data_IF_643427417358
#
_entry.id   IF_643427417358
#
_cell.length_a   1.000
_cell.length_b   1.000
_cell.length_c   1.000
_cell.angle_alpha   90.00
_cell.angle_beta   90.00
_cell.angle_gamma   90.00
#
_symmetry.space_group_name_H-M   'P 1'
#
loop_
_entity.id
_entity.type
_entity.pdbx_description
1 polymer ?
#
# COMPACT_ATOMS: atom_id res chain seq x y z
N UNK A 1 23.18 -10.62 -15.61
CA UNK A 1 21.89 -9.92 -16.17
C UNK A 1 21.76 -8.75 -16.06
N UNK A 2 21.54 -7.84 -16.50
CA UNK A 2 22.16 -6.08 -16.89
C UNK A 2 20.63 -5.86 -16.17
N UNK A 3 20.77 -4.97 -15.74
CA UNK A 3 19.64 -4.26 -14.55
C UNK A 3 19.65 -3.22 -15.91
N UNK A 4 18.40 -3.46 -16.33
CA UNK A 4 17.06 -2.35 -17.28
C UNK A 4 17.52 -0.80 -16.66
N UNK A 5 18.31 -0.34 -16.72
CA UNK A 5 18.43 1.28 -16.19
C UNK A 5 17.14 1.52 -16.61
N UNK A 6 15.88 1.94 -15.84
CA UNK A 6 14.83 2.44 -16.48
C UNK A 6 15.33 3.73 -16.48
N UNK A 7 15.07 4.72 -17.01
CA UNK A 7 15.08 6.18 -17.65
C UNK A 7 14.18 6.91 -16.18
N UNK A 8 15.24 7.93 -15.55
CA UNK A 8 14.66 8.48 -14.68
C UNK A 8 12.99 8.99 -15.34
N UNK A 9 12.00 8.58 -14.76
CA UNK A 9 10.62 9.03 -15.23
C UNK A 9 10.17 10.15 -14.49
N UNK A 10 9.93 11.11 -14.84
CA UNK A 10 9.48 12.52 -14.04
C UNK A 10 7.94 12.19 -13.79
N UNK A 11 8.28 12.16 -12.37
CA UNK A 11 6.73 11.79 -12.09
C UNK A 11 5.80 13.34 -11.44
N UNK A 12 6.73 14.24 -11.68
CA UNK A 12 5.78 15.73 -11.56
C UNK A 12 5.57 15.92 -12.69
N UNK A 13 5.90 15.39 -14.03
CA UNK A 13 5.27 15.21 -14.95
C UNK A 13 3.60 14.93 -15.47
N UNK A 14 3.00 15.77 -16.40
CA UNK A 14 1.66 15.70 -16.28
C UNK A 14 0.59 14.27 -16.26
N UNK A 15 1.62 13.41 -17.02
CA UNK A 15 1.16 11.59 -17.12
C UNK A 15 1.68 11.25 -15.41
N UNK A 16 2.55 11.65 -14.75
CA UNK A 16 2.94 11.41 -13.61
C UNK A 16 1.69 11.38 -12.47
N UNK A 17 1.46 12.64 -12.70
CA UNK A 17 0.17 13.70 -11.41
C UNK A 17 -0.87 12.65 -11.85
N UNK A 18 -1.33 12.65 -12.78
CA UNK A 18 -2.71 11.98 -13.97
C UNK A 18 -2.74 10.64 -12.94
N UNK A 19 -1.51 9.83 -13.30
CA UNK A 19 -1.95 8.49 -12.46
C UNK A 19 -1.66 8.49 -11.20
N UNK A 20 -0.84 9.14 -10.29
CA UNK A 20 -1.00 9.27 -9.20
C UNK A 20 -2.45 9.81 -8.53
N UNK A 21 -3.14 10.68 -9.24
CA UNK A 21 -4.36 10.72 -8.71
C UNK A 21 -5.44 9.85 -8.99
N UNK A 22 -5.31 8.65 -9.92
CA UNK A 22 -5.78 7.56 -9.75
C UNK A 22 -5.51 6.45 -8.79
N UNK A 23 -4.09 6.05 -8.26
CA UNK A 23 -3.68 5.72 -7.61
C UNK A 23 -4.09 6.02 -5.85
N UNK A 24 -4.58 7.49 -5.51
CA UNK A 24 -5.48 7.57 -4.99
C UNK A 24 -6.68 8.05 -4.52
N UNK A 25 -7.34 7.72 -5.50
CA UNK A 25 -8.75 7.24 -6.18
C UNK A 25 -9.15 5.65 -5.44
N UNK A 26 -7.76 4.91 -5.81
CA UNK A 26 -7.86 3.21 -5.96
C UNK A 26 -7.88 3.02 -4.05
N UNK A 27 -7.06 3.49 -3.99
CA UNK A 27 -7.20 4.01 -1.99
C UNK A 27 -8.00 4.55 -1.46
N UNK A 28 -8.46 5.43 -1.89
CA UNK A 28 -9.64 5.95 -1.27
C UNK A 28 -11.08 4.60 -1.37
N UNK A 29 -11.13 4.24 -2.20
CA UNK A 29 -12.12 2.81 -2.86
C UNK A 29 -11.64 1.80 -1.83
N UNK A 30 -10.92 1.27 -1.43
CA UNK A 30 -9.99 0.23 -0.79
C UNK A 30 -10.36 0.57 0.26
N UNK A 31 -9.99 1.50 1.18
CA UNK A 31 -10.66 1.77 2.75
C UNK A 31 -12.08 2.06 2.77
N UNK A 32 -12.78 2.66 1.66
CA UNK A 32 -14.69 2.49 1.60
C UNK A 32 -14.99 1.05 2.04
N UNK A 33 -14.27 -0.09 0.88
CA UNK A 33 -14.82 -1.03 1.00
C UNK A 33 -14.34 -1.92 2.18
N UNK A 34 -13.15 -1.57 2.98
CA UNK A 34 -12.93 -2.51 4.26
C UNK A 34 -13.79 -1.40 5.19
N UNK A 35 -14.55 -0.45 4.98
CA UNK A 35 -15.55 0.00 6.39
C UNK A 35 -16.58 -0.16 5.84
N UNK A 36 -17.20 -0.42 4.62
CA UNK A 36 -18.67 -1.11 4.33
C UNK A 36 -18.87 -2.66 4.68
N UNK A 37 -17.50 -3.30 4.69
CA UNK A 37 -17.44 -4.65 5.25
C UNK A 37 -17.33 -4.15 7.03
N UNK A 38 -16.47 -3.11 7.66
CA UNK A 38 -16.84 -3.31 8.86
C UNK A 38 -18.48 -2.93 9.58
N UNK A 39 -18.91 -2.78 8.66
CA UNK A 39 -20.18 -1.93 8.99
C UNK A 39 -21.28 -2.97 8.67
N UNK A 40 -20.99 -3.52 7.79
CA UNK A 40 -21.80 -4.84 7.69
C UNK A 40 -22.11 -5.88 8.80
N UNK A 41 -20.86 -6.03 9.26
CA UNK A 41 -20.47 -6.42 10.70
C UNK A 41 -20.94 -6.37 12.14
N UNK A 42 -20.56 -5.06 12.24
CA UNK A 42 -21.08 -3.86 12.94
C UNK A 42 -21.58 -2.32 12.95
N UNK A 43 -23.17 -2.73 12.55
CA UNK A 43 -23.69 -1.53 12.32
C UNK A 43 -23.40 -0.02 13.37
N UNK A 44 -23.46 0.88 12.63
CA UNK A 44 -22.94 1.41 13.27
C UNK A 44 -23.63 2.87 12.80
N UNK A 45 -24.22 3.74 13.53
CA UNK A 45 -25.32 4.87 12.61
C UNK A 45 -23.50 6.13 12.70
N UNK A 46 -22.28 5.93 13.09
CA UNK A 46 -21.14 6.87 12.80
C UNK A 46 -20.57 6.59 11.78
N UNK A 47 -20.16 5.46 11.51
CA UNK A 47 -19.72 4.45 10.73
C UNK A 47 -20.32 4.67 9.35
N UNK A 48 -21.95 4.82 9.57
CA UNK A 48 -22.35 4.76 8.16
C UNK A 48 -22.69 6.02 7.61
N UNK A 49 -22.52 7.64 8.89
CA UNK A 49 -22.26 8.74 8.04
C UNK A 49 -20.95 8.58 7.43
N UNK A 50 -19.75 8.11 7.74
CA UNK A 50 -18.71 8.13 7.35
C UNK A 50 -18.18 7.48 6.06
N UNK A 51 -18.82 6.64 5.92
CA UNK A 51 -18.88 5.97 4.15
C UNK A 51 -19.51 6.95 3.20
N UNK A 52 -21.02 7.32 4.37
CA UNK A 52 -21.45 8.60 3.46
C UNK A 52 -20.82 9.91 2.66
N UNK A 53 -20.03 9.92 3.46
CA UNK A 53 -18.56 11.31 3.31
C UNK A 53 -18.06 10.86 2.66
N UNK A 54 -17.41 9.79 2.37
CA UNK A 54 -16.51 9.51 1.51
C UNK A 54 -17.16 8.92 0.26
N UNK A 55 -17.77 8.19 0.20
CA UNK A 55 -18.79 7.96 -1.13
C UNK A 55 -18.94 9.28 -1.54
N UNK A 56 -19.35 10.15 -1.25
CA UNK A 56 -19.63 11.37 -1.94
C UNK A 56 -18.44 12.12 -2.40
N UNK A 57 -17.42 12.44 -1.66
CA UNK A 57 -15.97 12.59 -1.91
C UNK A 57 -15.40 11.84 -2.90
N UNK A 58 -15.57 10.31 -3.01
CA UNK A 58 -14.95 9.50 -4.34
C UNK A 58 -15.40 9.70 -5.38
N UNK A 59 -16.78 9.75 -5.25
CA UNK A 59 -17.29 10.35 -6.80
C UNK A 59 -17.56 11.75 -7.50
N UNK A 60 -17.06 12.33 -6.78
CA UNK A 60 -16.52 13.93 -7.09
C UNK A 60 -15.14 13.56 -7.79
N UNK A 61 -14.38 12.71 -6.90
CA UNK A 61 -12.81 12.49 -7.27
C UNK A 61 -12.91 11.63 -8.46
N UNK A 62 -13.60 10.66 -8.95
CA UNK A 62 -14.25 10.05 -9.49
C UNK A 62 -14.85 10.52 -11.22
N UNK A 63 -15.43 11.53 -10.98
CA UNK A 63 -16.01 12.51 -12.08
C UNK A 63 -14.66 13.10 -12.74
N UNK A 64 -13.74 14.12 -12.02
CA UNK A 64 -12.71 14.93 -12.20
C UNK A 64 -11.53 14.07 -12.82
N UNK A 65 -11.30 12.52 -12.39
CA UNK A 65 -10.65 11.49 -13.22
C UNK A 65 -11.27 11.45 -14.44
N UNK A 66 -12.38 10.83 -14.45
CA UNK A 66 -13.02 10.22 -16.11
C UNK A 66 -12.73 11.58 -16.95
N UNK A 67 -12.64 13.00 -16.32
CA UNK A 67 -13.11 14.07 -17.54
C UNK A 67 -10.98 14.07 -17.83
N UNK A 68 -10.80 13.96 -17.21
CA UNK A 68 -9.10 13.92 -17.19
C UNK A 68 -8.61 12.81 -18.16
N UNK A 69 -9.24 11.66 -18.29
CA UNK A 69 -8.94 10.50 -18.59
C UNK A 69 -9.45 10.19 -20.19
N UNK A 70 -9.97 11.04 -20.92
CA UNK A 70 -10.73 11.75 -22.15
C UNK A 70 -9.36 12.49 -22.88
N UNK A 71 -8.16 13.09 -21.99
CA UNK A 71 -6.83 13.42 -22.48
C UNK A 71 -6.20 12.75 -22.53
N UNK A 72 -5.56 12.13 -21.49
CA UNK A 72 -4.76 11.02 -21.02
C UNK A 72 -4.70 9.77 -21.67
N UNK A 73 -5.90 9.40 -21.82
CA UNK A 73 -6.00 8.06 -22.43
C UNK A 73 -7.40 7.83 -23.32
N UNK A 74 -7.43 8.63 -24.14
CA UNK A 74 -8.65 8.63 -25.34
C UNK A 74 -9.02 7.50 -25.78
N UNK A 75 -8.26 6.33 -25.98
CA UNK A 75 -8.65 4.90 -26.42
C UNK A 75 -9.11 4.40 -25.12
N UNK A 76 -9.35 4.92 -24.18
CA UNK A 76 -10.17 4.10 -22.95
C UNK A 76 -11.30 4.46 -22.46
N UNK A 77 -11.34 5.49 -23.05
CA UNK A 77 -12.93 6.12 -22.51
C UNK A 77 -13.93 5.36 -23.37
N UNK A 78 -13.77 5.02 -24.47
CA UNK A 78 -14.66 4.27 -24.95
C UNK A 78 -15.06 2.64 -24.60
N UNK A 79 -13.96 2.06 -24.02
CA UNK A 79 -13.93 0.99 -23.28
C UNK A 79 -14.89 0.50 -22.13
N UNK A 80 -14.58 1.73 -20.72
CA UNK A 80 -14.33 1.61 -19.64
C UNK A 80 -16.11 1.77 -18.95
N UNK A 81 -17.20 3.35 -19.90
CA UNK A 81 -18.37 3.88 -19.81
C UNK A 81 -19.16 2.54 -20.15
N UNK A 82 -19.04 1.31 -20.19
CA UNK A 82 -20.21 0.43 -20.49
C UNK A 82 -20.65 -0.02 -19.28
N UNK A 83 -19.90 -0.69 -18.22
CA UNK A 83 -20.15 -1.77 -17.82
C UNK A 83 -19.45 -1.59 -16.12
N UNK A 84 -20.52 -1.04 -14.97
CA UNK A 84 -20.06 -1.06 -13.31
C UNK A 84 -20.85 -0.45 -12.34
N UNK A 85 -20.95 -0.95 -11.18
CA UNK A 85 -22.08 -0.58 -10.31
C UNK A 85 -22.29 0.80 -10.04
N UNK A 86 -23.06 0.96 -8.87
CA UNK A 86 -24.02 2.21 -8.53
C UNK A 86 -22.95 2.41 -7.20
N UNK A 87 -22.07 1.25 -6.80
CA UNK A 87 -21.66 2.18 -5.64
C UNK A 87 -20.04 2.38 -6.35
N UNK A 88 -19.36 3.49 -5.90
CA UNK A 88 -17.97 4.32 -5.99
C UNK A 88 -16.98 3.35 -5.42
N UNK A 89 -16.92 2.29 -4.76
CA UNK A 89 -16.20 1.37 -4.45
C UNK A 89 -15.66 0.53 -5.44
N UNK A 90 -16.59 0.05 -6.05
CA UNK A 90 -16.30 -0.86 -7.06
C UNK A 90 -16.61 -0.86 -8.38
N UNK A 91 -16.35 0.46 -8.72
CA UNK A 91 -16.05 1.42 -9.98
C UNK A 91 -14.34 0.60 -10.23
N UNK A 92 -14.43 0.56 -11.78
CA UNK A 92 -12.66 0.25 -12.46
C UNK A 92 -12.44 1.63 -13.11
N UNK A 93 -11.21 2.20 -12.80
CA UNK A 93 -10.05 3.30 -12.74
C UNK A 93 -10.16 3.23 -14.50
N UNK A 94 -9.30 1.99 -14.64
CA UNK A 94 -9.07 1.93 -16.31
C UNK A 94 -7.07 2.57 -15.99
N UNK A 95 -6.89 2.09 -14.75
CA UNK A 95 -5.34 2.81 -14.84
C UNK A 95 -4.39 1.24 -15.61
N UNK A 96 -3.18 1.76 -16.41
CA UNK A 96 -2.33 1.09 -17.21
C UNK A 96 -2.62 -0.63 -16.48
N UNK A 97 -2.36 -0.80 -15.17
CA UNK A 97 -2.53 -2.27 -14.41
C UNK A 97 -3.76 -2.93 -14.64
N UNK A 98 -4.79 -2.07 -14.94
CA UNK A 98 -6.04 -2.81 -15.35
C UNK A 98 -5.80 -3.70 -16.68
N UNK A 99 -4.73 -3.24 -17.63
CA UNK A 99 -4.99 -3.85 -18.74
C UNK A 99 -3.67 -4.83 -19.35
N UNK A 100 -3.96 -5.67 -20.20
CA UNK A 100 -2.52 -6.73 -20.69
C UNK A 100 -1.42 -5.94 -20.87
N UNK A 101 -0.61 -6.21 -20.78
CA UNK A 101 0.33 -5.53 -21.77
C UNK A 101 0.19 -5.41 -23.26
N UNK A 102 -0.77 -6.58 -24.04
CA UNK A 102 -1.14 -5.98 -25.42
C UNK A 102 -1.90 -5.13 -25.65
N UNK A 103 -2.95 -4.86 -24.66
CA UNK A 103 -3.43 -4.12 -24.26
C UNK A 103 -3.21 -2.96 -24.72
N UNK A 104 -1.79 -2.49 -23.04
CA UNK A 104 -1.42 -1.41 -23.10
C UNK A 104 -0.73 -0.67 -24.40
N UNK A 105 -0.30 -1.68 -25.35
CA UNK A 105 0.24 -1.47 -26.50
C UNK A 105 -0.73 -0.90 -27.22
N UNK A 106 -1.76 -2.04 -27.69
CA UNK A 106 -2.98 -1.49 -28.53
C UNK A 106 -4.06 -0.03 -27.95
N UNK A 107 -3.98 0.49 -26.69
CA UNK A 107 -4.70 1.54 -26.08
C UNK A 107 -3.08 2.68 -26.04
N UNK A 108 -2.19 2.65 -26.41
CA UNK A 108 -1.34 3.41 -26.57
C UNK A 108 -0.62 4.15 -24.96
N UNK A 109 -1.05 3.24 -24.05
CA UNK A 109 -0.81 3.38 -22.41
C UNK A 109 1.10 3.15 -22.04
N UNK A 110 1.59 3.02 -22.92
CA UNK A 110 2.56 2.47 -22.79
C UNK A 110 4.00 3.90 -22.06
N UNK A 111 3.56 4.79 -22.26
CA UNK A 111 4.04 5.89 -21.32
C UNK A 111 3.65 6.19 -19.86
N UNK A 112 1.99 6.14 -20.14
CA UNK A 112 1.52 5.56 -18.86
C UNK A 112 1.92 4.55 -17.70
N UNK A 113 2.15 3.43 -18.39
CA UNK A 113 2.80 2.15 -17.94
C UNK A 113 4.41 2.80 -17.04
N UNK A 114 5.14 3.58 -17.16
CA UNK A 114 5.97 3.64 -16.95
C UNK A 114 6.11 5.12 -16.11
N UNK A 115 5.04 5.62 -16.32
CA UNK A 115 4.88 6.47 -14.33
C UNK A 115 3.62 5.62 -13.80
N UNK A 116 3.01 4.56 -13.96
CA UNK A 116 2.66 3.96 -12.95
C UNK A 116 3.88 3.10 -11.82
N UNK A 117 4.66 2.67 -13.46
CA UNK A 117 5.68 1.54 -12.08
C UNK A 117 6.00 2.84 -11.68
N UNK A 118 7.20 3.33 -11.80
CA UNK A 118 7.94 4.59 -11.22
C UNK A 118 6.89 4.59 -9.63
N UNK A 119 5.78 5.01 -9.75
CA UNK A 119 5.18 5.52 -8.94
C UNK A 119 4.37 4.78 -7.88
N UNK A 120 4.53 3.31 -8.52
CA UNK A 120 4.31 2.01 -7.34
C UNK A 120 5.58 1.24 -6.65
N UNK A 121 6.93 1.53 -7.32
CA UNK A 121 8.03 1.20 -6.93
C UNK A 121 8.49 2.13 -5.33
N UNK A 122 8.49 3.70 -5.51
CA UNK A 122 8.33 4.60 -4.84
C UNK A 122 7.28 4.57 -3.91
N UNK A 123 5.98 3.82 -3.72
CA UNK A 123 5.20 3.61 -2.83
C UNK A 123 5.83 2.04 -1.75
N UNK A 124 6.21 1.20 -2.41
CA UNK A 124 6.67 -0.22 -1.86
C UNK A 124 7.77 0.42 -1.05
N UNK A 125 8.78 1.07 -2.19
CA UNK A 125 10.07 1.85 -1.05
C UNK A 125 9.37 2.00 0.31
N UNK A 126 8.67 3.48 0.02
CA UNK A 126 8.15 4.50 1.18
C UNK A 126 7.60 3.16 2.47
N UNK A 127 6.94 2.39 1.89
CA UNK A 127 6.33 1.47 3.00
C UNK A 127 6.94 0.67 3.41
N UNK A 128 8.50 -0.45 2.86
CA UNK A 128 9.19 -0.90 3.37
C UNK A 128 10.04 -0.21 4.32
N UNK A 129 10.55 1.50 4.16
CA UNK A 129 11.05 1.94 4.67
C UNK A 129 10.43 2.08 6.16
N UNK A 130 8.84 2.88 5.75
CA UNK A 130 8.08 2.65 7.08
C UNK A 130 7.80 1.74 7.92
N UNK A 131 7.86 0.42 7.43
CA UNK A 131 7.95 -0.98 8.15
C UNK A 131 8.81 -0.83 9.28
N UNK A 132 10.53 -0.54 9.16
CA UNK A 132 11.43 -0.94 9.73
C UNK A 132 11.22 -0.01 11.37
N UNK A 133 10.87 1.25 11.33
CA UNK A 133 10.80 1.77 12.24
C UNK A 133 9.84 1.31 13.20
N UNK A 134 8.59 1.07 13.06
CA UNK A 134 7.32 0.41 13.54
C UNK A 134 8.03 -1.01 14.22
N UNK A 135 8.32 -1.57 13.45
CA UNK A 135 8.72 -2.79 14.02
C UNK A 135 9.62 -2.81 14.87
N UNK A 136 10.42 -1.93 15.12
CA UNK A 136 11.38 -1.54 16.27
C UNK A 136 11.16 -0.92 17.42
N UNK A 137 9.70 -0.11 17.18
CA UNK A 137 8.79 0.53 18.15
C UNK A 137 8.10 -1.09 19.06
N UNK A 138 7.51 -1.73 18.00
CA UNK A 138 6.63 -2.61 18.49
C UNK A 138 7.73 -3.59 19.25
N UNK A 139 9.08 -4.21 19.43
CA UNK A 139 9.51 -4.93 19.96
C UNK A 139 10.16 -4.08 20.88
N UNK A 140 10.18 -2.40 21.38
CA UNK A 140 10.84 -1.91 22.42
C UNK A 140 9.80 -2.09 23.38
N UNK A 141 8.57 -1.26 23.08
CA UNK A 141 7.23 -1.67 23.57
C UNK A 141 6.88 -3.49 24.43
N UNK A 142 6.92 -4.27 23.92
CA UNK A 142 7.14 -5.41 23.68
C UNK A 142 7.76 -6.02 24.92
N UNK A 143 8.99 -5.50 24.90
CA UNK A 143 10.27 -5.80 26.20
C UNK A 143 9.88 -4.70 27.07
N UNK A 144 9.48 -3.90 27.10
CA UNK A 144 9.09 -2.80 28.68
C UNK A 144 7.86 -3.54 29.00
N UNK A 145 7.06 -4.23 29.12
CA UNK A 145 6.02 -4.92 29.41
C UNK A 145 6.57 -5.50 30.52
N UNK A 146 7.19 -6.07 30.44
CA UNK A 146 8.22 -7.59 31.17
C UNK A 146 8.87 -6.20 32.61
N UNK A 147 8.99 -5.11 32.25
CA UNK A 147 9.93 -4.55 33.56
C UNK A 147 9.77 -3.72 34.50
N UNK A 148 8.33 -2.59 33.58
CA UNK A 148 8.35 -1.28 34.60
C UNK A 148 6.80 -1.20 34.60
N UNK A 149 5.84 -1.39 34.04
CA UNK A 149 4.64 -1.10 34.39
C UNK A 149 4.10 -1.43 35.77
N UNK A 150 3.74 -0.81 36.64
CA UNK A 150 3.34 -1.13 38.05
C UNK A 150 2.01 -0.37 38.50
N UNK A 151 1.17 -0.37 37.46
CA UNK A 151 0.00 0.44 37.39
C UNK A 151 -1.37 -0.02 36.52
N UNK A 152 -2.42 -0.03 36.43
CA UNK A 152 -3.34 -0.19 35.36
C UNK A 152 -3.48 0.64 34.46
N UNK A 153 -3.36 1.78 34.66
CA UNK A 153 -3.94 3.38 34.03
C UNK A 153 -2.86 3.18 32.71
N UNK A 154 -1.57 2.68 33.58
CA UNK A 154 -0.06 2.80 32.63
C UNK A 154 -0.05 1.65 31.25
N UNK A 155 -0.21 0.68 32.25
CA UNK A 155 -0.97 -0.69 31.07
C UNK A 155 -2.10 0.11 30.09
N UNK A 156 -2.74 0.71 30.29
CA UNK A 156 -4.15 0.50 29.31
C UNK A 156 -3.60 1.38 28.40
N UNK A 157 -2.67 2.56 28.63
CA UNK A 157 -2.01 3.38 27.74
C UNK A 157 -1.11 2.93 26.72
N UNK A 158 -0.08 1.74 27.30
CA UNK A 158 0.52 1.52 26.30
C UNK A 158 -0.08 0.16 25.84
N UNK A 159 -1.02 -0.22 26.33
CA UNK A 159 -1.58 -1.55 25.00
C UNK A 159 -2.47 -0.90 23.89
N UNK A 160 -2.73 0.78 24.68
CA UNK A 160 -3.39 1.26 23.19
C UNK A 160 -2.21 2.40 22.21
N UNK A 161 -0.58 2.31 22.49
CA UNK A 161 -0.23 2.39 22.08
C UNK A 161 0.49 1.45 20.80
N UNK A 162 0.59 0.19 21.76
CA UNK A 162 0.91 -0.61 21.20
C UNK A 162 0.00 -1.26 19.84
N UNK A 163 -1.45 -1.26 20.18
CA UNK A 163 -2.34 -1.62 19.52
C UNK A 163 -2.57 -0.56 18.03
N UNK A 164 -2.25 0.98 18.40
CA UNK A 164 -2.09 2.05 16.90
C UNK A 164 -0.50 1.87 16.52
N UNK A 165 0.35 0.84 16.58
CA UNK A 165 1.61 0.91 16.28
C UNK A 165 1.45 -0.02 15.38
N UNK A 166 0.86 -1.13 16.13
CA UNK A 166 0.61 -2.11 14.97
C UNK A 166 -0.45 -2.02 14.14
N UNK A 167 -1.45 -1.38 14.12
CA UNK A 167 -2.50 -0.51 12.80
C UNK A 167 -1.81 -0.03 11.80
N UNK A 168 -0.69 0.58 12.62
CA UNK A 168 0.23 1.34 11.56
C UNK A 168 1.29 0.52 10.80
N UNK A 169 1.80 -0.80 11.56
CA UNK A 169 2.06 -1.96 10.57
C UNK A 169 1.06 -2.52 9.88
N UNK A 170 0.13 -2.87 10.24
CA UNK A 170 -0.62 -3.50 9.16
C UNK A 170 -0.93 -2.27 8.00
N UNK A 171 -1.14 -1.32 8.22
CA UNK A 171 -1.20 -0.77 6.98
C UNK A 171 -0.02 0.14 5.77
N UNK A 172 1.45 0.12 6.36
CA UNK A 172 2.25 0.11 5.78
C UNK A 172 2.80 -1.57 4.56
N UNK A 173 2.23 -2.42 5.58
CA UNK A 173 2.46 -3.72 5.11
C UNK A 173 1.53 -4.09 3.66
N UNK A 174 0.28 -3.44 4.07
CA UNK A 174 -1.09 -3.58 3.34
C UNK A 174 -0.40 -2.67 2.09
N UNK A 175 -0.28 -1.53 1.83
CA UNK A 175 0.23 -0.28 1.08
C UNK A 175 1.64 -1.07 0.35
N UNK A 176 2.40 -1.74 1.10
CA UNK A 176 3.57 -2.47 0.44
C UNK A 176 3.02 -3.53 -0.72
N UNK A 177 2.03 -4.48 -0.34
CA UNK A 177 1.88 -5.46 -0.87
C UNK A 177 0.64 -5.19 -1.99
N UNK A 178 -0.20 -4.42 -1.88
CA UNK A 178 -0.79 -4.04 -3.10
C UNK A 178 0.10 -3.16 -4.12
N UNK A 179 1.29 -2.31 -3.97
CA UNK A 179 2.11 -2.04 -4.88
C UNK A 179 3.04 -3.36 -5.01
N UNK A 180 2.96 -4.28 -4.44
CA UNK A 180 3.67 -5.45 -5.28
C UNK A 180 3.03 -5.93 -6.43
N UNK A 181 1.63 -6.14 -6.17
CA UNK A 181 0.97 -7.05 -6.76
C UNK A 181 0.59 -6.45 -7.97
N UNK A 182 0.66 -5.02 -8.19
CA UNK A 182 0.68 -4.49 -9.35
C UNK A 182 1.79 -3.92 -10.35
N UNK A 183 3.19 -3.76 -9.23
CA UNK A 183 4.35 -4.27 -9.78
C UNK A 183 4.47 -5.31 -10.78
N UNK A 184 3.93 -6.51 -10.09
CA UNK A 184 4.23 -7.83 -10.76
C UNK A 184 3.34 -7.98 -11.82
N UNK A 185 2.35 -7.28 -12.30
CA UNK A 185 1.63 -7.24 -12.99
C UNK A 185 2.16 -6.05 -14.46
N UNK A 186 2.49 -5.25 -14.05
CA UNK A 186 3.47 -4.58 -14.94
C UNK A 186 4.71 -4.55 -15.50
N UNK A 187 5.54 -5.54 -14.32
CA UNK A 187 6.35 -6.11 -15.09
C UNK A 187 7.08 -7.20 -15.27
N UNK A 188 7.49 -7.62 -16.36
CA UNK A 188 8.11 -9.16 -16.79
C UNK A 188 9.25 -9.52 -16.21
N UNK A 189 9.97 -8.76 -15.38
CA UNK A 189 11.54 -9.37 -14.14
C UNK A 189 10.39 -9.51 -13.18
N UNK A 190 11.26 -10.67 -12.39
CA UNK A 190 10.68 -10.30 -10.99
C UNK A 190 10.80 -8.80 -10.18
N UNK A 191 10.33 -8.00 -9.38
CA UNK A 191 10.69 -6.74 -8.64
C UNK A 191 11.98 -6.98 -7.74
N UNK A 192 12.88 -6.33 -7.28
CA UNK A 192 13.27 -6.29 -6.05
C UNK A 192 12.24 -5.61 -4.93
N UNK A 193 10.84 -6.30 -4.57
CA UNK A 193 9.66 -5.95 -3.87
C UNK A 193 9.99 -7.00 -3.34
N UNK A 194 10.25 -7.94 -2.51
CA UNK A 194 9.98 -9.38 -1.54
C UNK A 194 8.49 -9.64 -0.95
N UNK A 195 8.14 -10.59 -0.93
CA UNK A 195 6.79 -10.29 0.07
C UNK A 195 6.92 -10.05 1.69
N UNK A 196 6.10 -9.17 2.24
CA UNK A 196 6.56 -8.61 3.67
C UNK A 196 4.87 -8.89 4.55
N UNK A 197 5.33 -9.79 5.32
CA UNK A 197 4.21 -10.06 6.15
C UNK A 197 4.39 -9.65 7.46
N UNK A 198 3.51 -9.95 8.60
CA UNK A 198 3.46 -9.04 9.97
C UNK A 198 4.70 -10.59 10.42
N UNK A 199 4.81 -12.03 10.46
CA UNK A 199 5.83 -12.35 10.85
C UNK A 199 7.19 -11.63 10.38
N UNK A 200 7.07 -10.97 9.30
CA UNK A 200 8.74 -10.37 9.53
C UNK A 200 9.17 -9.69 10.30
N UNK A 201 7.95 -8.43 10.96
CA UNK A 201 8.26 -7.67 12.04
C UNK A 201 8.76 -8.43 12.71
N UNK A 202 8.54 -9.74 13.44
CA UNK A 202 9.63 -10.28 14.23
C UNK A 202 10.65 -10.76 14.41
N UNK A 203 11.82 -10.03 15.29
CA UNK A 203 12.79 -10.21 15.38
C UNK A 203 12.81 -11.79 16.15
N UNK A 204 13.78 -12.78 15.82
CA UNK A 204 14.11 -13.92 16.11
C UNK A 204 14.96 -13.88 17.21
N UNK A 205 14.73 -14.45 17.95
CA UNK A 205 15.73 -14.18 19.81
C UNK A 205 17.23 -15.46 18.66
N UNK A 206 17.96 -14.51 18.77
CA UNK A 206 19.25 -15.61 18.57
C UNK A 206 19.47 -16.98 19.49
N UNK A 207 19.75 -17.56 18.34
CA UNK A 207 20.30 -18.85 19.22
C UNK A 207 21.40 -19.13 19.81
N UNK A 208 21.22 -20.10 20.62
CA UNK A 208 22.64 -20.04 21.70
C UNK A 208 24.03 -20.09 20.88
N UNK A 209 24.26 -20.93 19.68
CA UNK A 209 25.22 -21.09 18.72
C UNK A 209 25.29 -19.75 18.10
N UNK A 210 24.51 -19.12 17.73
CA UNK A 210 24.92 -17.35 17.15
C UNK A 210 25.38 -16.27 17.97
N UNK A 211 24.90 -16.21 19.38
CA UNK A 211 25.50 -16.00 20.62
C UNK A 211 27.06 -16.00 21.25
N UNK A 212 27.16 -17.57 20.92
CA UNK A 212 28.58 -18.10 20.79
C UNK A 212 29.35 -17.85 19.85
N UNK A 213 28.63 -17.19 18.83
CA UNK A 213 29.87 -16.63 17.59
C UNK A 213 29.31 -15.08 17.61
N UNK A 214 29.11 -14.68 18.89
CA UNK A 214 29.41 -13.09 19.18
C UNK A 214 28.25 -12.35 18.22
N UNK A 215 27.25 -12.73 18.03
CA UNK A 215 25.67 -11.82 17.33
C UNK A 215 25.42 -11.58 18.46
N UNK A 216 24.81 -10.15 18.72
CA UNK A 216 23.67 -9.23 19.63
C UNK A 216 22.21 -10.76 19.93
N UNK A 217 22.22 -10.07 21.04
CA UNK A 217 20.91 -10.82 21.36
C UNK A 217 19.67 -11.39 20.92
N UNK A 218 19.72 -10.33 19.83
CA UNK A 218 18.67 -10.96 18.97
C UNK A 218 19.13 -9.78 17.43
N UNK A 219 18.51 -11.30 16.80
CA UNK A 219 18.96 -11.14 14.82
C UNK A 219 18.56 -10.35 14.42
N UNK A 220 18.57 -9.45 13.18
CA UNK A 220 18.05 -8.33 12.42
C UNK A 220 16.63 -9.13 12.21
N UNK A 221 15.56 -8.46 12.28
CA UNK A 221 14.24 -8.74 11.33
C UNK A 221 14.31 -8.70 9.90
N UNK A 222 13.77 -9.99 9.39
CA UNK A 222 14.26 -10.42 7.83
C UNK A 222 13.51 -9.04 7.29
N UNK A 223 12.92 -8.15 7.40
CA UNK A 223 12.74 -7.02 6.94
C UNK A 223 14.14 -5.65 6.51
N UNK A 224 14.76 -5.97 7.77
CA UNK A 224 16.17 -5.18 7.61
C UNK A 224 16.91 -5.96 6.68
N UNK A 225 17.43 -6.80 6.18
CA UNK A 225 18.25 -7.09 5.06
C UNK A 225 17.53 -7.17 3.65
N UNK A 226 16.54 -6.33 3.74
CA UNK A 226 15.91 -6.57 2.37
C UNK A 226 15.56 -5.26 1.75
N UNK A 227 15.97 -3.98 2.62
CA UNK A 227 15.96 -2.67 2.07
C UNK A 227 16.90 -1.54 2.73
N UNK A 228 18.56 -2.49 2.15
CA UNK A 228 19.88 -2.05 2.86
C UNK A 228 20.15 -1.99 1.08
#
# INVERSE_FOLDING_TARGET
MAATAMLPVDIAAPGGIFILAGIHIEGTQAALRQLVLLNAEQPCPATQHKIQRLRTQASGDLAAWHAQQSVFMPLVGQTVHQVGPHDVEHQVLGLPSDFSQEQCESLDLLALVMHELALRQRIAWNCGKGVKPVAVHLQQSSHARVTQDSGQLQRARRMQEIAHEEERADWYIEKYMAARVVLLKLTTTTPDFPPITRADLIQRKTSAAERAAGSAYYTQATIFSLFL
#
